data_IF_339985145778
#
_entry.id   IF_339985145778
#
_cell.length_a   1.000
_cell.length_b   1.000
_cell.length_c   1.000
_cell.angle_alpha   90.00
_cell.angle_beta   90.00
_cell.angle_gamma   90.00
#
_symmetry.space_group_name_H-M   'P 1'
#
loop_
_entity.id
_entity.type
_entity.pdbx_description
1 polymer ?
#
# COMPACT_ATOMS: atom_id res chain seq x y z
N UNK A 1 -14.61 -15.62 10.14
CA UNK A 1 -14.36 -17.12 9.45
C UNK A 1 -14.92 -17.40 8.15
N UNK A 2 -13.70 -17.44 6.98
CA UNK A 2 -13.75 -17.33 5.97
C UNK A 2 -13.63 -18.97 5.64
N UNK A 3 -14.49 -19.31 4.30
CA UNK A 3 -14.92 -20.40 3.95
C UNK A 3 -13.36 -21.61 3.64
N UNK A 4 -12.27 -21.37 4.15
CA UNK A 4 -11.06 -21.48 3.33
C UNK A 4 -11.00 -21.48 1.89
N UNK A 5 -11.79 -20.87 0.91
CA UNK A 5 -12.06 -21.09 -0.12
C UNK A 5 -11.31 -20.08 -0.75
N UNK A 6 -9.51 -19.67 -0.20
CA UNK A 6 -8.85 -18.72 -0.55
C UNK A 6 -8.82 -18.82 -2.17
N UNK A 7 -8.41 -20.10 -2.76
CA UNK A 7 -8.35 -20.96 -4.22
C UNK A 7 -9.02 -19.61 -5.87
N UNK A 8 -10.31 -19.45 -4.56
CA UNK A 8 -11.60 -18.48 -5.73
C UNK A 8 -11.64 -17.18 -5.30
N UNK A 9 -10.49 -16.60 -4.50
CA UNK A 9 -11.01 -14.88 -4.30
C UNK A 9 -9.97 -14.60 -5.83
N UNK A 10 -10.77 -13.80 -6.32
CA UNK A 10 -10.33 -13.30 -7.88
C UNK A 10 -9.03 -12.81 -7.82
N UNK A 11 -8.39 -12.85 -8.67
CA UNK A 11 -6.81 -12.49 -8.86
C UNK A 11 -6.52 -10.29 -9.02
N UNK A 12 -8.00 -9.96 -9.04
CA UNK A 12 -8.25 -8.71 -8.69
C UNK A 12 -8.19 -8.38 -7.79
N UNK A 13 -6.71 -8.18 -6.96
CA UNK A 13 -6.52 -8.22 -5.32
C UNK A 13 -6.94 -6.78 -4.65
N UNK A 14 -8.20 -6.55 -4.37
CA UNK A 14 -8.35 -5.84 -3.99
C UNK A 14 -8.09 -4.84 -3.20
N UNK A 15 -8.74 -3.58 -3.30
CA UNK A 15 -8.05 -2.56 -2.89
C UNK A 15 -7.17 -2.06 -1.61
N UNK A 16 -6.28 -1.49 -1.49
CA UNK A 16 -5.18 -1.35 -0.61
C UNK A 16 -5.72 -1.54 0.64
N UNK A 17 -6.60 -1.45 0.88
CA UNK A 17 -7.62 -1.57 2.73
C UNK A 17 -7.07 -3.07 2.94
N UNK A 18 -7.70 -3.85 1.75
CA UNK A 18 -7.40 -5.45 2.08
C UNK A 18 -6.54 -6.06 2.13
N UNK A 19 -5.36 -5.40 1.49
CA UNK A 19 -4.17 -5.92 1.45
C UNK A 19 -3.25 -5.25 3.07
N UNK A 20 -3.82 -3.98 3.54
CA UNK A 20 -3.19 -3.57 4.53
C UNK A 20 -3.87 -4.27 5.93
N UNK A 21 -5.59 -4.85 5.58
CA UNK A 21 -5.96 -5.59 6.69
C UNK A 21 -5.75 -7.00 6.74
N UNK A 22 -5.31 -8.10 5.41
CA UNK A 22 -5.66 -9.29 5.65
C UNK A 22 -3.79 -10.03 5.00
N UNK A 23 -3.08 -9.38 5.03
CA UNK A 23 -1.52 -9.52 4.34
C UNK A 23 -0.99 -10.85 5.15
N UNK A 24 -1.22 -10.47 6.30
CA UNK A 24 -0.57 -12.19 6.72
C UNK A 24 -1.35 -13.43 6.90
N UNK A 25 -2.88 -13.57 6.56
CA UNK A 25 -3.80 -13.92 5.86
C UNK A 25 -3.49 -14.71 4.62
N UNK A 26 -3.08 -13.67 3.48
CA UNK A 26 -2.67 -13.93 2.06
C UNK A 26 -1.24 -14.79 2.47
N UNK A 27 -0.33 -14.48 2.69
CA UNK A 27 0.85 -14.99 3.06
C UNK A 27 1.51 -16.44 3.76
N UNK A 28 0.10 -16.35 4.38
CA UNK A 28 -0.11 -17.87 5.37
C UNK A 28 -0.90 -18.96 4.18
N UNK A 29 -1.82 -18.38 3.32
CA UNK A 29 -2.88 -19.33 2.73
C UNK A 29 -2.51 -19.28 1.25
N UNK A 30 -2.32 -18.38 0.76
CA UNK A 30 -2.42 -18.20 -0.83
C UNK A 30 -0.53 -17.29 -1.26
N UNK A 31 0.48 -17.38 -0.36
CA UNK A 31 1.70 -16.79 -0.91
C UNK A 31 2.11 -16.78 -1.89
N UNK A 32 1.84 -18.16 -3.07
CA UNK A 32 2.49 -18.32 -4.13
C UNK A 32 2.03 -17.07 -5.15
N UNK A 33 0.23 -17.00 -5.27
CA UNK A 33 -0.06 -15.82 -5.87
C UNK A 33 -0.24 -14.57 -5.50
N UNK A 34 0.06 -14.36 -4.23
CA UNK A 34 0.02 -12.95 -3.57
C UNK A 34 1.98 -12.61 -4.33
N UNK A 35 2.88 -13.36 -3.90
CA UNK A 35 4.25 -13.31 -4.68
C UNK A 35 4.09 -12.82 -6.23
N UNK A 36 3.17 -13.56 -6.90
CA UNK A 36 2.84 -13.63 -8.32
C UNK A 36 2.70 -12.37 -8.79
N UNK A 37 1.25 -11.74 -7.85
CA UNK A 37 0.65 -10.79 -8.29
C UNK A 37 1.66 -9.18 -7.87
N UNK A 38 2.62 -9.68 -6.90
CA UNK A 38 3.52 -8.74 -6.29
C UNK A 38 4.44 -8.11 -7.55
N UNK A 39 5.03 -9.31 -8.37
CA UNK A 39 5.81 -9.17 -9.26
C UNK A 39 5.51 -8.70 -10.60
N UNK A 40 4.00 -9.34 -10.98
CA UNK A 40 2.92 -8.31 -11.56
C UNK A 40 2.80 -6.94 -11.60
N UNK A 41 2.88 -6.44 -10.03
CA UNK A 41 2.89 -5.46 -9.91
C UNK A 41 3.96 -4.46 -10.51
N UNK A 42 5.23 -4.76 -9.82
CA UNK A 42 6.48 -4.33 -10.01
C UNK A 42 6.98 -4.39 -11.52
N UNK A 43 6.69 -5.29 -12.42
CA UNK A 43 6.70 -5.46 -13.67
C UNK A 43 5.85 -4.17 -14.45
N UNK A 44 4.59 -4.06 -13.98
CA UNK A 44 3.46 -3.09 -14.17
C UNK A 44 2.31 -3.71 -14.85
N UNK A 45 2.31 -5.25 -15.06
CA UNK A 45 1.63 -5.84 -15.52
C UNK A 45 0.40 -5.71 -14.64
N UNK A 46 0.02 -5.50 -13.59
CA UNK A 46 -0.92 -5.63 -12.26
C UNK A 46 -1.05 -3.88 -11.78
N UNK A 47 -1.82 -3.68 -11.51
CA UNK A 47 -2.18 -2.09 -10.60
C UNK A 47 -2.53 -2.48 -9.14
N UNK A 48 -1.72 -1.66 -8.47
CA UNK A 48 -2.13 -1.90 -6.95
C UNK A 48 -2.56 -0.37 -6.83
N UNK A 49 -3.93 0.06 -6.43
CA UNK A 49 -4.44 1.19 -5.88
C UNK A 49 -4.09 1.91 -4.51
N UNK A 50 -3.52 3.26 -4.20
CA UNK A 50 -3.42 3.29 -2.80
C UNK A 50 -4.45 4.06 -2.16
N UNK A 51 -5.46 4.78 -3.03
CA UNK A 51 -6.52 5.63 -3.36
C UNK A 51 -7.38 5.40 -1.62
N UNK A 52 -7.29 3.91 -1.30
CA UNK A 52 -8.35 4.20 0.11
C UNK A 52 -7.49 3.63 1.39
N UNK A 53 -6.07 4.09 1.18
CA UNK A 53 -4.88 4.87 2.43
C UNK A 53 -4.53 5.80 2.06
N UNK A 54 -4.10 6.49 3.53
CA UNK A 54 -3.47 7.63 3.23
C UNK A 54 -2.08 7.55 3.72
N UNK A 55 -1.13 8.21 3.23
CA UNK A 55 0.26 8.80 3.69
C UNK A 55 0.95 7.71 4.86
N UNK A 56 0.21 8.20 6.05
CA UNK A 56 0.69 7.69 7.56
C UNK A 56 0.28 6.39 7.58
N UNK A 57 -0.85 5.67 7.13
CA UNK A 57 -1.17 4.80 6.70
C UNK A 57 -0.69 3.79 6.26
N UNK A 58 0.12 3.98 5.08
CA UNK A 58 1.37 3.22 4.65
C UNK A 58 2.55 3.35 5.09
N UNK A 59 3.02 4.41 5.43
CA UNK A 59 4.40 4.37 6.45
C UNK A 59 3.81 4.07 7.85
N UNK A 60 3.13 3.71 8.37
CA UNK A 60 2.83 2.63 9.54
C UNK A 60 2.77 1.42 9.21
N UNK A 61 2.60 0.92 7.79
CA UNK A 61 2.71 -0.41 7.55
C UNK A 61 4.02 -0.79 7.52
N UNK A 62 5.17 0.09 7.10
CA UNK A 62 6.74 -0.30 7.64
C UNK A 62 7.02 -1.02 8.80
N UNK A 63 6.03 -0.98 10.06
CA UNK A 63 6.49 -1.04 11.30
C UNK A 63 6.32 -2.59 10.91
N UNK A 64 5.18 -3.09 10.36
CA UNK A 64 4.41 -4.17 10.17
C UNK A 64 5.57 -5.15 9.72
N UNK A 65 6.15 -6.75 10.17
CA UNK A 65 6.84 -7.57 9.53
C UNK A 65 6.89 -8.13 8.12
N UNK A 66 7.43 -7.70 7.09
CA UNK A 66 7.45 -7.75 5.96
C UNK A 66 6.66 -7.27 5.08
N UNK A 67 5.92 -5.76 5.59
CA UNK A 67 5.10 -5.08 5.12
C UNK A 67 5.74 -3.48 3.63
N UNK A 68 7.11 -3.88 4.38
CA UNK A 68 7.65 -2.98 3.47
C UNK A 68 7.54 -3.08 1.40
N UNK A 69 7.19 -4.60 1.39
CA UNK A 69 7.78 -4.30 -0.54
C UNK A 69 5.98 -4.20 -0.43
N UNK A 70 5.31 -4.09 -0.06
CA UNK A 70 3.59 -3.51 0.01
C UNK A 70 3.68 -2.54 0.15
N UNK A 71 4.04 -1.99 1.05
CA UNK A 71 4.38 -0.05 1.91
C UNK A 71 5.06 0.91 0.57
N UNK A 72 6.03 -0.08 0.01
CA UNK A 72 6.62 0.50 -1.43
C UNK A 72 5.98 0.86 -2.81
N UNK A 73 5.34 -0.37 -2.99
CA UNK A 73 4.24 -0.62 -4.44
C UNK A 73 3.21 0.54 -3.97
N UNK A 74 2.61 0.49 -3.04
CA UNK A 74 1.73 1.79 -2.59
C UNK A 74 2.29 2.92 -2.39
N UNK A 75 3.53 3.57 -1.93
CA UNK A 75 3.99 4.88 -2.26
C UNK A 75 3.73 5.03 -3.28
N UNK A 76 5.05 4.54 -3.97
CA UNK A 76 5.14 4.71 -4.97
C UNK A 76 4.20 5.08 -6.57
N UNK A 77 2.81 4.33 -6.10
CA UNK A 77 1.56 4.37 -7.29
C UNK A 77 0.93 6.00 -6.21
N UNK A 78 1.08 6.18 -5.08
CA UNK A 78 0.31 7.42 -4.44
C UNK A 78 1.04 8.73 -4.93
N UNK A 79 2.79 8.40 -5.13
CA UNK A 79 3.52 9.77 -5.85
C UNK A 79 3.00 9.79 -7.49
N UNK A 80 3.00 8.94 -7.95
CA UNK A 80 3.09 8.47 -9.57
C UNK A 80 1.18 9.10 -10.13
N UNK A 81 1.06 8.96 -9.58
CA UNK A 81 -0.87 9.32 -9.35
C UNK A 81 -0.93 10.74 -9.79
N UNK A 82 -0.81 11.45 -8.77
CA UNK A 82 -1.09 12.71 -8.97
C UNK A 82 0.21 13.65 -9.57
N UNK A 83 1.19 12.80 -9.98
CA UNK A 83 2.50 13.36 -10.90
C UNK A 83 1.87 13.07 -12.75
N UNK A 84 1.01 12.24 -12.90
CA UNK A 84 0.39 12.31 -14.33
C UNK A 84 -0.38 13.35 -14.69
N UNK A 85 -1.06 13.85 -13.15
CA UNK A 85 -1.51 15.43 -13.48
C UNK A 85 -0.89 16.46 -13.62
N UNK A 86 0.08 16.97 -13.28
CA UNK A 86 1.24 17.42 -13.45
C UNK A 86 2.66 18.03 -12.08
N UNK A 87 3.06 18.83 -12.13
CA UNK A 87 4.16 19.19 -11.03
C UNK A 87 3.62 20.18 -10.47
N UNK A 88 3.74 20.23 -9.00
CA UNK A 88 3.50 21.61 -8.38
C UNK A 88 4.65 22.58 -9.02
N UNK A 89 4.10 23.81 -9.49
CA UNK A 89 5.44 24.87 -9.68
C UNK A 89 5.08 26.28 -8.93
N UNK A 90 6.77 26.42 -8.36
CA UNK A 90 6.49 27.52 -8.00
C UNK A 90 5.67 27.91 -6.11
N UNK A 91 6.20 26.26 -5.83
CA UNK A 91 5.55 26.24 -4.38
C UNK A 91 6.59 26.01 -3.44
N UNK A 92 6.04 26.35 -1.93
CA UNK A 92 6.98 26.36 -1.20
C UNK A 92 6.19 25.47 0.25
N UNK A 93 7.13 24.48 0.47
CA UNK A 93 6.57 23.42 1.35
C UNK A 93 7.02 23.87 3.17
N UNK A 94 6.04 24.08 3.92
CA UNK A 94 6.97 24.72 4.97
C UNK A 94 6.61 23.43 6.34
N UNK A 95 7.16 22.70 6.56
CA UNK A 95 6.73 22.19 7.82
C UNK A 95 6.89 22.53 9.49
N UNK A 96 5.60 22.83 10.13
CA UNK A 96 5.98 22.89 12.01
C UNK A 96 6.30 21.88 12.21
N UNK A 97 8.18 21.68 13.06
CA UNK A 97 8.51 21.18 13.85
C UNK A 97 8.67 21.46 15.47
N UNK A 98 7.56 22.52 15.87
CA UNK A 98 7.82 22.87 16.77
C UNK A 98 7.39 21.36 18.16
N UNK A 99 7.29 21.19 19.41
CA UNK A 99 7.46 20.29 20.22
C UNK A 99 5.71 20.02 20.58
N UNK A 100 4.44 21.28 19.47
CA UNK A 100 2.94 20.91 19.77
C UNK A 100 2.83 19.94 19.14
N UNK A 101 4.24 19.37 17.97
CA UNK A 101 3.52 18.89 16.57
C UNK A 101 4.16 17.55 16.94
N UNK A 102 4.56 16.86 18.08
CA UNK A 102 5.35 15.64 18.89
C UNK A 102 3.65 14.84 19.02
N UNK A 103 2.96 14.38 18.29
CA UNK A 103 1.52 13.82 18.46
C UNK A 103 1.76 12.77 18.90
N UNK A 104 1.74 11.82 20.30
CA UNK A 104 0.96 10.97 20.35
C UNK A 104 0.04 10.73 22.08
N UNK A 105 -1.41 10.89 21.77
CA UNK A 105 -2.29 10.24 22.59
C UNK A 105 -2.58 8.99 22.78
#
# INVERSE_FOLDING_TARGET
MSAGQWGDIPNNWFASVAMKLHKDKFLKHDGERFQSYLADVKSGKATISPGALLPHEIVASLEDPGGGEVAELLWKRMVEDPSKEGKLENCIAVCDISGSMLGRR
#
